data_IF_328837638502
#
_entry.id   IF_328837638502
#
_cell.length_a   1.000
_cell.length_b   1.000
_cell.length_c   1.000
_cell.angle_alpha   90.00
_cell.angle_beta   90.00
_cell.angle_gamma   90.00
#
_symmetry.space_group_name_H-M   'P 1'
#
loop_
_entity.id
_entity.type
_entity.pdbx_description
1 polymer ?
#
# COMPACT_ATOMS: atom_id res chain seq x y z
N UNK A 1 -3.27 4.16 29.34
CA UNK A 1 -2.22 3.26 28.27
C UNK A 1 -3.11 4.47 26.90
N UNK A 2 -1.92 5.06 26.01
CA UNK A 2 -2.58 6.19 25.33
C UNK A 2 -2.67 5.24 23.97
N UNK A 3 -3.63 5.52 23.34
CA UNK A 3 -3.85 5.16 22.08
C UNK A 3 -3.19 5.96 20.84
N UNK A 4 -2.31 7.34 20.85
CA UNK A 4 -1.40 8.32 20.39
C UNK A 4 -0.80 7.68 19.33
N UNK A 5 -0.26 6.05 19.73
CA UNK A 5 1.26 5.96 18.48
C UNK A 5 -0.08 5.39 17.38
N UNK A 6 -0.80 4.70 16.97
CA UNK A 6 -1.63 4.31 16.11
C UNK A 6 -2.09 5.60 14.78
N UNK A 7 -1.95 6.82 15.62
CA UNK A 7 -2.51 7.69 14.67
C UNK A 7 -1.85 8.03 13.59
N UNK A 8 -0.27 8.20 13.99
CA UNK A 8 1.04 8.60 13.01
C UNK A 8 0.76 8.02 11.35
N UNK A 9 1.04 6.96 11.97
CA UNK A 9 1.30 5.81 10.58
C UNK A 9 0.39 5.97 9.68
N UNK A 10 -1.05 5.34 10.33
CA UNK A 10 -2.45 5.08 9.52
C UNK A 10 -2.55 6.34 8.36
N UNK A 11 -1.93 7.83 8.80
CA UNK A 11 -2.56 9.15 8.25
C UNK A 11 -1.15 9.23 7.23
N UNK A 12 -0.61 8.45 6.73
CA UNK A 12 0.57 9.04 6.18
C UNK A 12 0.22 7.87 4.59
N UNK A 13 1.01 8.34 2.95
CA UNK A 13 0.77 8.13 2.60
C UNK A 13 1.04 6.53 2.04
N UNK A 14 0.52 5.24 1.56
CA UNK A 14 1.42 3.65 1.60
C UNK A 14 2.80 3.25 1.46
N UNK A 15 3.46 4.74 0.18
CA UNK A 15 4.75 4.32 0.37
C UNK A 15 5.54 4.32 1.95
N UNK A 16 5.40 5.93 2.01
CA UNK A 16 5.74 6.51 3.66
C UNK A 16 5.07 5.77 4.66
N UNK A 17 4.38 4.66 4.74
CA UNK A 17 3.77 3.78 5.76
C UNK A 17 4.52 2.78 5.88
N UNK A 18 5.04 2.04 4.98
CA UNK A 18 5.84 0.99 4.92
C UNK A 18 7.21 1.37 5.22
N UNK A 19 7.84 2.79 4.77
CA UNK A 19 8.83 3.55 5.24
C UNK A 19 9.27 3.60 6.83
N UNK A 20 8.01 4.47 7.28
CA UNK A 20 7.94 4.19 8.62
C UNK A 20 7.95 2.37 9.87
N UNK A 21 8.05 1.76 9.01
CA UNK A 21 8.02 0.41 9.84
C UNK A 21 9.57 -0.16 9.02
N UNK A 22 10.11 -0.42 7.69
CA UNK A 22 11.34 -0.33 7.28
C UNK A 22 12.18 0.00 8.32
N UNK A 23 13.53 -1.03 8.51
CA UNK A 23 14.74 -1.09 8.66
C UNK A 23 15.43 -0.14 7.64
N UNK A 24 16.26 0.95 8.20
CA UNK A 24 17.08 1.46 7.27
C UNK A 24 17.38 0.90 5.87
N UNK A 25 17.51 1.67 4.69
CA UNK A 25 17.61 1.08 3.56
C UNK A 25 17.31 -0.45 3.53
N UNK A 26 16.19 -0.73 3.68
CA UNK A 26 15.94 -2.27 3.44
C UNK A 26 14.43 -2.42 2.32
N UNK A 27 13.68 -1.86 2.24
CA UNK A 27 12.76 -1.59 1.50
C UNK A 27 13.40 -2.01 -0.03
N UNK A 28 12.32 -3.44 -0.67
CA UNK A 28 12.33 -3.44 -2.08
C UNK A 28 11.12 -3.19 -2.65
N UNK A 29 10.65 -2.15 -3.49
CA UNK A 29 9.39 -2.41 -4.11
C UNK A 29 9.42 -3.48 -5.08
N UNK A 30 7.59 -4.11 -5.06
CA UNK A 30 7.30 -4.98 -5.74
C UNK A 30 7.03 -4.30 -7.40
N UNK A 31 6.28 -4.91 -8.12
CA UNK A 31 5.76 -4.62 -9.35
C UNK A 31 4.77 -4.10 -9.16
N UNK A 32 3.96 -2.45 -9.42
CA UNK A 32 2.68 -2.00 -9.58
C UNK A 32 1.95 -3.28 -9.91
N UNK A 33 0.92 -3.27 -9.02
CA UNK A 33 -0.37 -4.54 -9.07
C UNK A 33 -1.23 -4.53 -10.51
N UNK A 34 -0.84 -3.23 -11.25
CA UNK A 34 -1.69 -2.91 -12.60
C UNK A 34 -2.91 -2.81 -12.39
N UNK A 35 -3.52 -1.61 -13.48
CA UNK A 35 -4.67 -0.85 -13.36
C UNK A 35 -5.51 -1.54 -13.65
N UNK A 36 -7.03 -1.32 -12.87
CA UNK A 36 -8.12 -1.88 -12.95
C UNK A 36 -8.75 -2.29 -14.08
N UNK A 37 -8.29 -3.60 -14.32
CA UNK A 37 -9.50 -4.21 -15.71
C UNK A 37 -11.21 -3.25 -15.90
N UNK A 38 -11.85 -2.84 -14.60
CA UNK A 38 -13.11 -2.51 -14.99
C UNK A 38 -13.67 -0.93 -14.53
N UNK A 39 -12.72 -0.09 -14.32
CA UNK A 39 -12.90 1.08 -13.96
C UNK A 39 -13.29 2.10 -15.19
N UNK A 40 -12.51 1.98 -15.98
CA UNK A 40 -12.57 2.60 -17.44
C UNK A 40 -14.01 2.31 -18.12
N UNK A 41 -14.12 1.20 -18.27
CA UNK A 41 -15.93 0.91 -18.72
C UNK A 41 -17.23 1.63 -18.11
N UNK A 42 -16.41 2.16 -16.90
CA UNK A 42 -17.63 2.87 -15.65
C UNK A 42 -16.87 4.21 -15.99
N UNK A 43 -16.11 4.86 -16.73
CA UNK A 43 -15.79 6.59 -16.84
C UNK A 43 -15.15 6.64 -15.50
N UNK A 44 -14.41 5.65 -14.93
CA UNK A 44 -13.84 5.91 -13.75
C UNK A 44 -12.12 6.28 -14.26
N UNK A 45 -11.18 6.87 -14.04
CA UNK A 45 -10.00 6.85 -14.31
C UNK A 45 -8.83 5.47 -13.13
N UNK A 46 -8.48 4.64 -14.12
CA UNK A 46 -8.15 3.96 -12.78
C UNK A 46 -6.34 4.08 -12.51
N UNK A 47 -6.13 3.60 -11.40
CA UNK A 47 -4.78 4.32 -10.86
C UNK A 47 -4.28 2.82 -11.62
N UNK A 48 -2.27 2.79 -11.81
CA UNK A 48 -0.82 2.39 -12.28
C UNK A 48 -1.58 0.49 -10.76
N UNK A 49 -1.80 1.59 -10.06
CA UNK A 49 -1.21 0.17 -8.34
C UNK A 49 -2.72 -0.33 -7.97
N UNK A 50 -4.04 0.11 -8.35
CA UNK A 50 -4.98 -0.66 -8.29
C UNK A 50 -5.00 -0.17 -6.33
N UNK A 51 -4.71 0.98 -6.29
CA UNK A 51 -4.71 1.46 -5.06
C UNK A 51 -3.54 0.59 -3.69
N UNK A 52 -3.24 0.33 -4.08
CA UNK A 52 -2.12 -1.16 -3.15
C UNK A 52 -0.60 -0.90 -3.83
N UNK A 53 0.08 -0.55 -2.65
CA UNK A 53 1.58 -1.16 -3.11
C UNK A 53 2.20 -1.88 -2.24
N UNK A 54 3.17 -3.05 -2.79
CA UNK A 54 4.20 -3.54 -2.20
C UNK A 54 5.17 -3.88 -1.65
N UNK A 55 6.26 -4.20 -0.72
CA UNK A 55 7.40 -4.51 -0.72
C UNK A 55 7.74 -5.70 0.39
N UNK A 56 9.10 -6.26 0.03
CA UNK A 56 10.13 -6.86 0.98
C UNK A 56 10.91 -5.83 1.67
N UNK A 57 11.05 -5.69 2.91
CA UNK A 57 11.55 -4.79 3.78
C UNK A 57 12.12 -5.93 5.50
N UNK A 58 12.93 -5.02 6.21
CA UNK A 58 12.80 -5.76 7.13
C UNK A 58 12.29 -4.72 8.36
N UNK A 59 12.06 -5.45 9.56
CA UNK A 59 11.43 -5.30 10.58
C UNK A 59 12.78 -5.32 11.68
N UNK A 60 13.70 -4.63 12.79
CA UNK A 60 14.51 -5.32 13.49
C UNK A 60 14.94 -6.60 13.08
N UNK A 61 15.85 -6.33 11.89
CA UNK A 61 16.29 -7.87 11.29
C UNK A 61 15.07 -8.75 10.85
N UNK A 62 14.27 -8.64 10.65
CA UNK A 62 13.27 -9.76 10.62
C UNK A 62 13.03 -9.49 9.07
N UNK A 63 12.70 -9.85 7.85
CA UNK A 63 12.27 -10.26 6.66
C UNK A 63 10.91 -10.11 6.82
N UNK A 64 10.16 -9.05 6.08
CA UNK A 64 9.07 -8.78 6.19
C UNK A 64 8.07 -9.11 4.57
N UNK A 65 6.91 -9.18 4.38
CA UNK A 65 6.43 -9.01 2.80
C UNK A 65 5.19 -8.06 3.26
N UNK A 66 5.00 -7.21 2.72
CA UNK A 66 3.94 -6.36 3.38
C UNK A 66 2.86 -5.36 1.94
N UNK A 67 1.97 -4.93 2.54
CA UNK A 67 0.73 -4.37 1.13
C UNK A 67 0.61 -2.92 2.17
N UNK A 68 0.50 -1.76 1.47
CA UNK A 68 -0.06 -0.65 2.24
C UNK A 68 -1.08 -0.20 0.76
N UNK A 69 -2.82 -0.70 1.51
CA UNK A 69 -3.69 0.25 0.93
C UNK A 69 -3.49 1.55 1.12
N UNK A 70 -4.12 1.97 -0.82
CA UNK A 70 -4.51 4.32 -0.35
C UNK A 70 -5.92 4.09 -0.12
N UNK A 71 -6.16 4.66 1.05
CA UNK A 71 -7.90 5.17 1.24
C UNK A 71 -7.93 6.30 0.16
N UNK A 72 -6.94 7.07 -0.67
CA UNK A 72 -7.31 7.99 -0.96
C UNK A 72 -7.85 7.89 -2.49
N UNK A 73 -7.68 6.69 -2.86
CA UNK A 73 -7.85 5.94 -4.15
C UNK A 73 -9.23 4.93 -3.67
N UNK A 74 -10.62 5.20 -3.93
CA UNK A 74 -12.08 4.84 -4.11
C UNK A 74 -12.00 4.30 -2.66
N UNK A 75 -11.59 5.19 -1.36
CA UNK A 75 -11.77 5.16 -0.47
C UNK A 75 -11.05 3.64 0.13
N UNK A 76 -10.40 3.39 -0.45
CA UNK A 76 -9.64 1.73 -0.04
C UNK A 76 -10.59 1.04 -0.72
N UNK A 77 -11.41 0.50 -1.55
CA UNK A 77 -11.91 -0.49 -1.87
C UNK A 77 -11.08 -1.19 -2.40
N UNK A 78 -11.30 -2.40 -2.04
CA UNK A 78 -10.52 -3.95 -2.72
C UNK A 78 -11.56 -3.85 -4.40
N UNK A 79 -10.41 -3.91 -5.56
CA UNK A 79 -10.46 -4.28 -6.32
C UNK A 79 -10.07 -5.86 -7.06
N UNK A 80 -9.61 -6.03 -8.32
CA UNK A 80 -9.90 -7.43 -8.72
C UNK A 80 -7.69 -7.67 -8.93
N UNK A 81 -7.40 -6.17 -9.43
CA UNK A 81 -5.45 -6.24 -9.85
C UNK A 81 -5.06 -6.33 -7.60
N UNK A 82 -5.81 -5.11 -6.82
CA UNK A 82 -5.67 -4.89 -5.88
C UNK A 82 -5.78 -6.40 -5.04
N UNK A 83 -7.01 -7.15 -4.79
CA UNK A 83 -6.93 -8.15 -4.57
C UNK A 83 -5.85 -9.45 -4.63
N UNK A 84 -5.51 -8.93 -5.83
CA UNK A 84 -4.89 -10.26 -6.36
C UNK A 84 -2.74 -9.97 -6.45
N UNK A 85 -2.97 -9.20 -5.39
CA UNK A 85 -1.73 -8.50 -5.21
C UNK A 85 -1.31 -9.16 -4.15
#
# INVERSE_FOLDING_TARGET
MSRSFHNKISALDPAARLDALADPASLAWLPAAGASPHLARRGITPAVDDGIIRAHFRISGKSILAAAQDARFLSGSVGANHGAA
#
